data_IF_260999604555
#
_entry.id   IF_260999604555
#
_cell.length_a   1.000
_cell.length_b   1.000
_cell.length_c   1.000
_cell.angle_alpha   90.00
_cell.angle_beta   90.00
_cell.angle_gamma   90.00
#
_symmetry.space_group_name_H-M   'P 1'
#
loop_
_entity.id
_entity.type
_entity.pdbx_description
1 polymer ?
#
# COMPACT_ATOMS: atom_id res chain seq x y z
N UNK A 1 2.89 -11.97 -17.65
CA UNK A 1 3.88 -11.88 -16.18
C UNK A 1 5.32 -11.54 -16.98
N UNK A 2 5.64 -10.44 -17.07
CA UNK A 2 6.93 -10.11 -17.60
C UNK A 2 8.29 -10.03 -16.17
N UNK A 3 8.13 -10.34 -15.42
CA UNK A 3 8.93 -10.45 -14.04
C UNK A 3 9.83 -11.66 -14.04
N UNK A 4 9.48 -12.55 -14.43
CA UNK A 4 10.27 -13.89 -13.96
C UNK A 4 11.31 -14.24 -15.69
N UNK A 5 12.41 -13.97 -15.12
CA UNK A 5 13.46 -14.60 -15.81
C UNK A 5 14.11 -16.07 -15.80
N UNK A 6 14.65 -16.68 -16.55
CA UNK A 6 15.44 -18.02 -16.89
C UNK A 6 16.44 -18.09 -17.24
N UNK A 7 17.32 -18.91 -16.47
CA UNK A 7 18.85 -19.24 -16.97
C UNK A 7 19.53 -20.16 -16.66
N UNK A 8 20.05 -21.02 -17.25
CA UNK A 8 20.79 -22.37 -17.34
C UNK A 8 22.11 -22.20 -17.84
N UNK A 9 23.21 -22.46 -16.25
CA UNK A 9 24.46 -22.33 -16.55
C UNK A 9 24.91 -23.75 -16.26
N UNK A 10 26.21 -24.24 -17.08
CA UNK A 10 26.94 -25.16 -17.48
C UNK A 10 28.31 -24.74 -16.34
N UNK A 11 28.06 -25.61 -14.55
CA UNK A 11 29.01 -24.64 -13.79
C UNK A 11 30.55 -25.35 -13.75
N UNK A 12 30.67 -26.45 -14.54
CA UNK A 12 31.81 -27.17 -14.92
C UNK A 12 32.57 -25.98 -15.62
N UNK A 13 31.62 -25.56 -17.00
CA UNK A 13 32.38 -24.84 -18.13
C UNK A 13 32.26 -23.03 -17.71
N UNK A 14 31.54 -22.87 -16.63
CA UNK A 14 31.20 -21.58 -16.19
C UNK A 14 30.80 -20.59 -17.34
N UNK A 15 29.77 -21.05 -17.89
CA UNK A 15 29.00 -20.94 -19.27
C UNK A 15 27.69 -20.72 -19.08
N UNK A 16 26.85 -19.73 -19.48
CA UNK A 16 25.68 -19.96 -19.42
C UNK A 16 24.69 -19.06 -20.15
N UNK A 17 23.90 -19.88 -20.16
CA UNK A 17 22.37 -19.26 -21.31
C UNK A 17 21.18 -18.34 -20.36
N UNK A 18 20.81 -17.30 -21.18
CA UNK A 18 19.91 -16.42 -19.90
C UNK A 18 18.58 -16.09 -21.61
N UNK A 19 17.64 -16.42 -20.98
CA UNK A 19 16.17 -15.97 -21.88
C UNK A 19 16.76 -14.52 -22.17
N UNK A 20 16.32 -14.50 -23.35
CA UNK A 20 15.81 -13.35 -24.05
C UNK A 20 15.40 -11.87 -23.09
N UNK A 21 14.01 -12.10 -22.57
CA UNK A 21 13.84 -11.03 -21.99
C UNK A 21 14.98 -10.52 -20.72
N UNK A 22 15.73 -11.64 -20.41
CA UNK A 22 16.75 -11.27 -19.17
C UNK A 22 17.43 -10.55 -20.00
N UNK A 23 18.05 -10.76 -21.09
CA UNK A 23 19.22 -10.10 -21.57
C UNK A 23 18.73 -8.43 -21.65
N UNK A 24 17.79 -8.06 -22.45
CA UNK A 24 17.10 -7.21 -22.53
C UNK A 24 16.70 -6.00 -21.47
N UNK A 25 16.53 -6.82 -20.34
CA UNK A 25 16.14 -5.82 -18.74
C UNK A 25 17.14 -5.51 -18.38
N UNK A 26 17.81 -6.28 -18.26
CA UNK A 26 19.51 -6.21 -17.19
C UNK A 26 20.79 -5.62 -18.44
N UNK A 27 20.87 -5.45 -19.72
CA UNK A 27 21.45 -5.09 -20.44
C UNK A 27 22.73 -5.69 -20.87
N UNK A 28 22.66 -7.53 -20.65
CA UNK A 28 23.47 -8.66 -20.83
C UNK A 28 24.19 -8.63 -21.93
N UNK A 29 25.58 -8.74 -21.75
CA UNK A 29 26.25 -8.90 -23.37
C UNK A 29 26.04 -9.58 -24.61
N UNK A 30 25.14 -10.83 -24.08
CA UNK A 30 24.27 -11.35 -25.18
C UNK A 30 23.59 -12.49 -24.26
N UNK A 31 22.21 -13.38 -25.11
CA UNK A 31 22.24 -14.89 -24.26
C UNK A 31 22.70 -15.76 -23.80
N UNK A 32 24.50 -15.56 -24.31
CA UNK A 32 24.93 -17.00 -24.33
C UNK A 32 26.35 -16.52 -23.46
N UNK A 33 26.46 -16.11 -21.99
CA UNK A 33 27.84 -15.50 -20.86
C UNK A 33 28.56 -16.42 -20.94
N UNK A 34 29.77 -15.94 -20.82
CA UNK A 34 31.15 -17.28 -20.15
C UNK A 34 31.52 -16.23 -18.68
N UNK A 35 32.09 -17.15 -18.00
CA UNK A 35 32.40 -16.73 -16.87
C UNK A 35 30.94 -15.76 -16.03
N UNK A 36 30.13 -16.17 -15.93
CA UNK A 36 28.94 -16.66 -15.83
C UNK A 36 28.91 -15.15 -14.20
N UNK A 37 29.58 -16.33 -13.82
CA UNK A 37 29.44 -16.02 -12.02
C UNK A 37 30.18 -13.96 -12.20
N UNK A 38 31.37 -14.07 -12.16
CA UNK A 38 31.91 -13.05 -12.52
C UNK A 38 31.28 -11.87 -13.15
N UNK A 39 30.54 -12.45 -14.41
CA UNK A 39 29.55 -11.15 -15.23
C UNK A 39 29.07 -10.44 -14.42
N UNK A 40 27.61 -11.83 -13.89
CA UNK A 40 26.67 -11.11 -13.34
C UNK A 40 26.45 -10.27 -11.57
N UNK A 41 27.88 -10.67 -10.86
CA UNK A 41 28.22 -9.95 -9.81
C UNK A 41 28.74 -8.43 -9.86
N UNK A 42 29.00 -8.00 -11.30
CA UNK A 42 28.88 -6.76 -11.71
C UNK A 42 27.56 -6.03 -11.86
N UNK A 43 26.56 -7.11 -12.04
CA UNK A 43 25.07 -5.96 -12.34
C UNK A 43 24.26 -5.95 -10.47
N UNK A 44 25.38 -6.49 -9.21
CA UNK A 44 24.58 -6.53 -8.26
C UNK A 44 25.27 -5.24 -7.23
N UNK A 45 24.46 -4.80 -6.75
CA UNK A 45 24.39 -3.75 -6.19
C UNK A 45 25.76 -4.10 -5.12
N UNK A 46 26.73 -2.92 -4.69
CA UNK A 46 28.11 -3.17 -4.53
C UNK A 46 27.79 -4.05 -2.61
N UNK A 47 27.20 -3.23 -2.02
CA UNK A 47 26.69 -3.93 -0.82
C UNK A 47 25.94 -5.40 -0.34
N UNK A 48 25.27 -6.00 -1.76
CA UNK A 48 24.71 -6.99 -1.79
C UNK A 48 25.63 -7.92 -2.30
N UNK A 49 26.87 -8.24 -2.89
CA UNK A 49 27.76 -9.21 -3.80
C UNK A 49 27.94 -9.79 -2.92
N UNK A 50 27.82 -9.57 -1.53
CA UNK A 50 28.47 -11.16 -0.44
C UNK A 50 27.56 -11.91 -0.37
N UNK A 51 25.91 -11.43 0.20
CA UNK A 51 24.92 -12.21 -0.13
C UNK A 51 25.03 -13.12 -1.49
N UNK A 52 25.49 -13.03 -2.77
CA UNK A 52 25.42 -13.95 -3.70
C UNK A 52 26.21 -14.59 -3.55
N UNK A 53 27.53 -14.29 -3.39
CA UNK A 53 28.94 -15.19 -3.03
C UNK A 53 28.48 -16.06 -2.33
N UNK A 54 28.02 -15.49 -0.75
CA UNK A 54 28.36 -16.46 -0.26
C UNK A 54 26.87 -18.03 -0.22
N UNK A 55 25.91 -17.36 -1.11
CA UNK A 55 25.29 -18.57 -1.59
C UNK A 55 25.76 -19.66 -2.16
N UNK A 56 26.16 -19.19 -3.75
CA UNK A 56 26.95 -19.53 -4.85
C UNK A 56 28.53 -20.31 -3.86
N UNK A 57 28.81 -19.84 -2.93
CA UNK A 57 30.15 -20.32 -2.42
C UNK A 57 29.68 -21.64 -1.78
N UNK A 58 28.79 -21.94 -0.79
CA UNK A 58 28.16 -22.90 -0.54
C UNK A 58 27.36 -24.12 -1.49
N UNK A 59 27.40 -23.42 -2.69
CA UNK A 59 27.24 -24.98 -3.69
C UNK A 59 28.48 -25.32 -3.97
N UNK A 60 29.69 -24.39 -4.57
CA UNK A 60 30.81 -25.21 -4.77
C UNK A 60 31.38 -25.47 -3.65
N UNK A 61 31.49 -25.55 -2.78
CA UNK A 61 31.85 -26.36 -1.59
C UNK A 61 30.94 -27.83 -1.32
N UNK A 62 29.94 -28.04 -1.89
CA UNK A 62 29.12 -29.15 -1.61
C UNK A 62 28.21 -29.09 -0.76
N UNK A 63 28.19 -28.14 -0.22
CA UNK A 63 27.00 -27.76 1.21
C UNK A 63 25.62 -27.76 1.06
N UNK A 64 25.50 -27.18 -0.33
CA UNK A 64 24.08 -27.04 -0.63
C UNK A 64 23.84 -27.75 -2.60
N UNK A 65 22.54 -27.94 -2.75
CA UNK A 65 22.01 -27.76 -4.47
C UNK A 65 21.22 -26.83 -5.03
N UNK A 66 20.83 -25.70 -3.77
CA UNK A 66 19.65 -24.85 -3.89
C UNK A 66 20.44 -23.34 -4.06
N UNK A 67 20.06 -22.80 -4.45
CA UNK A 67 20.70 -21.55 -4.69
C UNK A 67 18.83 -20.79 -4.51
N UNK A 68 19.22 -19.89 -3.38
CA UNK A 68 17.43 -19.19 -3.49
C UNK A 68 18.29 -17.75 -2.12
N UNK A 69 18.04 -16.47 -2.72
CA UNK A 69 18.89 -15.40 -2.16
C UNK A 69 18.28 -14.25 -2.67
N UNK A 70 18.01 -12.89 -2.42
CA UNK A 70 17.54 -11.50 -2.92
C UNK A 70 18.54 -10.26 -2.53
N UNK A 71 18.50 -10.06 -3.43
CA UNK A 71 19.59 -8.79 -3.99
C UNK A 71 19.14 -7.80 -4.98
N UNK A 72 19.44 -6.56 -4.87
CA UNK A 72 20.05 -5.55 -6.07
C UNK A 72 20.24 -5.77 -7.23
N UNK A 73 19.80 -5.83 -8.30
CA UNK A 73 20.78 -6.21 -9.77
C UNK A 73 20.37 -4.65 -10.32
N UNK A 74 21.30 -4.27 -11.34
CA UNK A 74 21.36 -2.95 -12.16
C UNK A 74 20.62 -3.24 -13.25
N UNK A 75 19.48 -2.71 -13.79
CA UNK A 75 18.62 -2.85 -14.93
C UNK A 75 19.38 -2.19 -16.00
N UNK A 76 18.75 -2.28 -17.11
CA UNK A 76 19.23 -0.93 -18.52
C UNK A 76 19.11 0.26 -18.13
N UNK A 77 17.96 0.55 -17.22
CA UNK A 77 18.06 2.46 -16.78
C UNK A 77 18.90 2.57 -16.13
N UNK A 78 19.67 2.05 -15.59
CA UNK A 78 20.56 2.00 -14.67
C UNK A 78 20.24 2.31 -13.31
N UNK A 79 18.95 1.73 -13.25
CA UNK A 79 18.44 1.23 -11.89
C UNK A 79 19.02 0.32 -11.05
N UNK A 80 18.77 -0.01 -9.68
CA UNK A 80 18.82 -1.42 -9.00
C UNK A 80 17.46 -1.54 -8.49
N UNK A 81 16.93 -2.48 -8.94
CA UNK A 81 15.83 -3.52 -8.65
C UNK A 81 15.76 -4.79 -7.55
N UNK A 82 14.90 -4.94 -6.91
CA UNK A 82 15.50 -6.21 -6.11
C UNK A 82 14.65 -7.41 -6.48
N UNK A 83 16.03 -7.94 -6.98
CA UNK A 83 15.38 -9.48 -7.40
C UNK A 83 15.50 -10.70 -6.63
N UNK A 84 15.16 -11.38 -6.93
CA UNK A 84 15.08 -13.25 -6.02
C UNK A 84 15.15 -14.08 -7.04
N UNK A 85 16.34 -14.78 -6.60
CA UNK A 85 17.43 -16.05 -7.29
C UNK A 85 16.80 -17.44 -6.97
N UNK A 86 16.28 -18.11 -7.54
CA UNK A 86 16.36 -19.44 -7.04
C UNK A 86 17.11 -20.65 -7.90
N UNK A 87 17.49 -20.97 -7.54
CA UNK A 87 17.79 -22.39 -8.74
C UNK A 87 18.08 -23.78 -8.19
N UNK A 88 18.18 -24.69 -8.76
CA UNK A 88 18.84 -26.12 -8.38
C UNK A 88 19.90 -26.66 -8.84
N UNK A 89 20.94 -27.09 -8.74
CA UNK A 89 22.33 -27.76 -9.60
C UNK A 89 21.44 -29.18 -9.32
N UNK A 90 22.19 -30.01 -10.13
CA UNK A 90 22.06 -31.18 -10.93
C UNK A 90 23.64 -31.80 -10.79
N UNK A 91 24.21 -32.35 -10.05
CA UNK A 91 25.19 -32.81 -9.80
C UNK A 91 25.48 -34.46 -11.03
N UNK A 92 26.84 -34.36 -11.75
CA UNK A 92 27.35 -35.78 -12.00
C UNK A 92 27.15 -36.90 -10.95
N UNK A 93 27.63 -37.92 -11.92
CA UNK A 93 27.51 -38.77 -11.23
C UNK A 93 29.22 -39.29 -10.46
N UNK A 94 30.10 -38.48 -10.86
CA UNK A 94 31.11 -38.11 -9.69
C UNK A 94 31.05 -37.20 -8.53
N UNK A 95 29.96 -36.40 -8.33
CA UNK A 95 29.59 -35.74 -7.23
C UNK A 95 30.41 -34.25 -8.12
N UNK A 96 30.90 -33.79 -9.33
CA UNK A 96 31.43 -32.78 -9.43
C UNK A 96 30.00 -32.30 -9.79
N UNK A 97 30.19 -30.77 -9.83
CA UNK A 97 29.21 -29.49 -10.67
C UNK A 97 28.60 -29.90 -12.11
N UNK A 98 27.15 -29.98 -12.07
CA UNK A 98 26.68 -29.87 -13.10
C UNK A 98 26.01 -28.94 -13.73
N UNK A 99 24.56 -29.41 -14.03
CA UNK A 99 23.73 -27.95 -14.60
C UNK A 99 23.14 -27.68 -13.57
N UNK A 100 23.20 -25.88 -13.86
CA UNK A 100 22.03 -24.97 -12.54
C UNK A 100 21.43 -24.75 -13.77
N UNK A 101 19.77 -24.74 -13.25
CA UNK A 101 18.65 -24.37 -13.64
C UNK A 101 18.26 -23.49 -12.69
N UNK A 102 18.01 -22.03 -13.14
CA UNK A 102 17.49 -20.90 -12.11
C UNK A 102 16.39 -19.73 -13.29
N UNK A 103 15.88 -19.62 -11.78
CA UNK A 103 14.61 -18.50 -12.15
C UNK A 103 15.37 -17.10 -11.55
N UNK A 104 14.93 -15.74 -12.08
CA UNK A 104 15.16 -14.68 -11.14
C UNK A 104 13.58 -14.01 -11.69
N UNK A 105 12.82 -13.75 -10.50
CA UNK A 105 12.00 -13.08 -10.27
C UNK A 105 12.78 -11.62 -10.18
N UNK A 106 12.24 -10.31 -10.70
CA UNK A 106 11.62 -9.13 -10.17
C UNK A 106 10.62 -8.74 -9.51
N UNK A 107 11.45 -8.46 -8.14
CA UNK A 107 10.54 -8.27 -7.01
C UNK A 107 10.19 -6.24 -7.09
N UNK A 108 9.94 -6.34 -7.82
CA UNK A 108 10.12 -4.44 -8.21
C UNK A 108 8.48 -4.02 -7.78
N UNK A 109 7.33 -4.64 -7.52
CA UNK A 109 6.41 -4.77 -7.01
C UNK A 109 6.72 -5.15 -5.83
N UNK A 110 7.21 -6.10 -5.06
CA UNK A 110 7.33 -6.71 -3.75
C UNK A 110 8.93 -6.63 -3.15
N UNK A 111 9.32 -5.54 -3.63
CA UNK A 111 10.79 -4.98 -3.41
C UNK A 111 10.71 -4.41 -1.52
N UNK A 112 11.54 -5.03 -0.73
CA UNK A 112 11.50 -4.66 0.54
C UNK A 112 11.43 -2.83 0.87
N UNK A 113 12.14 -1.82 -0.43
CA UNK A 113 11.91 -1.19 -0.31
C UNK A 113 11.94 -0.31 -1.46
N UNK A 114 10.89 1.19 -1.70
CA UNK A 114 10.57 1.61 -2.59
C UNK A 114 11.06 2.87 -3.64
N UNK A 115 12.04 2.37 -3.80
CA UNK A 115 12.89 2.82 -5.13
C UNK A 115 13.10 4.40 -4.93
N UNK A 116 11.64 4.83 -5.04
CA UNK A 116 11.76 6.41 -5.15
C UNK A 116 11.66 7.37 -4.29
N UNK A 117 11.46 7.02 -2.76
CA UNK A 117 11.18 7.13 -1.62
C UNK A 117 11.95 6.37 -0.06
N UNK A 118 12.98 5.45 -0.33
CA UNK A 118 13.25 5.08 0.21
C UNK A 118 12.81 4.22 1.57
N UNK A 119 11.63 4.25 1.46
CA UNK A 119 10.70 3.66 2.33
C UNK A 119 10.18 2.07 2.18
N UNK A 120 10.30 1.53 3.03
CA UNK A 120 9.73 0.31 3.20
C UNK A 120 8.77 -0.35 2.29
N UNK A 121 8.10 -1.20 1.09
CA UNK A 121 6.94 -0.94 0.81
C UNK A 121 5.63 -1.69 1.61
N UNK A 122 4.42 -1.27 0.96
CA UNK A 122 3.35 -1.84 1.24
C UNK A 122 3.43 -3.41 1.74
N UNK A 123 4.04 -3.93 0.68
CA UNK A 123 4.52 -5.31 1.04
C UNK A 123 4.64 -6.02 2.55
N UNK A 124 5.77 -5.31 2.40
CA UNK A 124 6.72 -5.17 4.25
C UNK A 124 5.84 -4.69 4.97
N UNK A 125 4.70 -3.51 5.05
CA UNK A 125 3.45 -3.58 6.18
C UNK A 125 3.06 -4.91 6.18
N UNK A 126 2.39 -5.39 4.91
CA UNK A 126 1.51 -6.53 5.48
C UNK A 126 2.22 -7.80 6.28
N UNK A 127 3.60 -8.02 5.74
CA UNK A 127 4.49 -8.86 6.71
C UNK A 127 4.92 -8.16 8.02
N UNK A 128 5.18 -7.28 8.06
CA UNK A 128 5.65 -6.95 9.49
C UNK A 128 4.42 -6.42 10.63
N UNK A 129 3.62 -5.96 10.44
CA UNK A 129 2.83 -5.42 11.02
C UNK A 129 1.77 -6.32 11.75
N UNK A 130 1.17 -7.93 11.56
CA UNK A 130 1.09 -8.73 11.66
C UNK A 130 2.19 -9.59 12.97
N UNK A 131 3.54 -9.18 12.50
CA UNK A 131 4.57 -9.74 13.58
C UNK A 131 4.34 -8.73 14.57
N UNK A 132 4.28 -6.92 14.46
CA UNK A 132 3.96 -6.34 15.41
C UNK A 132 3.13 -7.12 16.47
N UNK A 133 1.96 -7.34 15.92
CA UNK A 133 0.66 -7.42 16.96
C UNK A 133 0.72 -8.80 17.49
N UNK A 134 1.52 -9.83 17.22
CA UNK A 134 1.19 -11.37 17.34
C UNK A 134 2.41 -11.35 18.25
N UNK A 135 3.52 -10.70 18.47
CA UNK A 135 4.66 -10.25 19.98
C UNK A 135 4.20 -9.47 20.71
N UNK A 136 2.69 -8.86 20.98
CA UNK A 136 2.21 -8.55 21.56
C UNK A 136 2.50 -6.86 22.04
N UNK A 137 2.94 -5.94 20.75
CA UNK A 137 3.35 -4.78 20.56
C UNK A 137 1.87 -3.77 20.46
N UNK A 138 1.82 -2.85 20.98
CA UNK A 138 0.69 -1.76 20.76
C UNK A 138 1.20 -1.01 20.29
N UNK A 139 0.14 0.32 19.36
CA UNK A 139 0.76 1.18 18.82
C UNK A 139 -0.50 1.89 17.97
N UNK A 140 -0.36 2.64 17.39
CA UNK A 140 -0.82 3.21 16.27
C UNK A 140 -0.44 3.77 14.37
N UNK A 141 -1.17 3.16 14.03
CA UNK A 141 -1.39 3.56 12.40
C UNK A 141 -1.50 4.91 11.65
N UNK A 142 -0.89 5.52 11.59
CA UNK A 142 -1.52 6.93 10.67
C UNK A 142 -1.38 6.40 9.38
N UNK A 143 -2.24 6.87 8.51
CA UNK A 143 -2.67 6.63 7.55
C UNK A 143 -2.11 8.12 6.49
N UNK A 144 -1.62 8.57 6.18
CA UNK A 144 -1.13 10.01 5.06
C UNK A 144 -1.26 9.99 3.68
N UNK A 145 -2.42 10.51 3.13
CA UNK A 145 -2.56 10.59 1.50
C UNK A 145 -2.12 11.82 1.27
N UNK A 146 -1.84 12.09 0.01
CA UNK A 146 -1.52 13.64 -0.68
C UNK A 146 -2.66 13.51 -1.95
N UNK A 147 -3.37 14.88 -1.49
CA UNK A 147 -4.78 14.91 -1.45
C UNK A 147 -4.61 15.50 -3.28
N UNK A 148 -5.40 14.49 -3.69
CA UNK A 148 -5.64 14.96 -5.25
C UNK A 148 -4.22 14.73 -6.26
N UNK A 149 -3.29 14.02 -6.02
CA UNK A 149 -1.94 13.32 -6.17
C UNK A 149 -2.00 13.84 -8.00
N UNK A 150 -3.44 12.78 -8.59
CA UNK A 150 -3.47 12.87 -9.79
C UNK A 150 -3.32 13.94 -10.46
N UNK A 151 -4.56 15.42 -10.16
CA UNK A 151 -4.67 16.61 -10.81
C UNK A 151 -3.10 17.15 -10.49
N UNK A 152 -2.13 17.26 -9.51
CA UNK A 152 -0.82 17.77 -9.08
C UNK A 152 -0.07 17.02 -10.78
N UNK A 153 -0.44 15.93 -10.75
CA UNK A 153 0.54 15.23 -12.08
C UNK A 153 -0.12 15.63 -12.94
N UNK A 154 -1.65 15.65 -13.36
CA UNK A 154 -1.90 16.18 -14.63
C UNK A 154 -1.76 17.70 -15.04
N UNK A 155 -1.63 18.59 -14.02
CA UNK A 155 -0.97 20.15 -14.04
C UNK A 155 0.25 20.05 -14.44
N UNK A 156 0.71 19.35 -13.61
CA UNK A 156 2.81 19.64 -13.29
C UNK A 156 3.25 18.93 -14.11
N UNK A 157 2.47 18.11 -14.24
CA UNK A 157 3.73 16.78 -14.75
C UNK A 157 4.16 15.57 -13.52
N UNK A 158 4.07 14.27 -13.96
CA UNK A 158 4.56 13.42 -13.50
C UNK A 158 5.73 13.42 -12.18
N UNK A 159 6.73 14.27 -12.85
CA UNK A 159 8.27 14.76 -12.68
C UNK A 159 8.07 15.19 -11.08
N UNK A 160 7.23 16.28 -11.44
CA UNK A 160 6.46 17.12 -9.83
C UNK A 160 5.66 16.51 -8.58
N UNK A 161 4.94 15.56 -9.43
CA UNK A 161 4.68 14.61 -8.47
C UNK A 161 5.33 13.60 -7.95
N UNK A 162 6.25 13.19 -8.51
CA UNK A 162 7.20 12.55 -7.99
C UNK A 162 8.47 12.64 -7.14
N UNK A 163 8.73 14.12 -7.28
CA UNK A 163 9.47 14.62 -6.39
C UNK A 163 8.82 15.05 -5.24
N UNK A 164 7.56 15.71 -5.00
CA UNK A 164 6.94 15.49 -3.97
C UNK A 164 6.55 14.36 -3.00
N UNK A 165 6.67 13.16 -3.54
CA UNK A 165 6.67 11.87 -3.02
C UNK A 165 7.27 11.72 -2.16
N UNK A 166 8.86 11.58 -3.01
CA UNK A 166 10.17 11.70 -2.30
C UNK A 166 10.19 12.12 -1.62
N UNK A 167 10.16 13.32 -1.70
CA UNK A 167 10.22 14.43 -0.40
C UNK A 167 9.66 13.65 0.91
N UNK A 168 8.14 13.64 0.19
CA UNK A 168 7.82 13.35 1.95
C UNK A 168 8.00 12.07 1.99
N UNK A 169 8.47 10.94 1.64
CA UNK A 169 9.48 9.82 1.81
C UNK A 169 10.45 10.15 2.79
N UNK A 170 11.43 11.02 3.04
CA UNK A 170 12.28 11.39 3.39
C UNK A 170 12.01 12.42 4.69
N UNK A 171 10.85 13.45 4.33
CA UNK A 171 10.45 13.70 5.65
C UNK A 171 9.77 12.74 6.71
N UNK A 172 8.73 11.73 6.02
CA UNK A 172 8.67 10.25 6.93
C UNK A 172 9.56 9.21 7.68
N UNK A 173 10.67 9.53 6.54
CA UNK A 173 12.03 8.48 7.11
C UNK A 173 12.62 9.22 8.49
N UNK A 174 12.61 10.58 8.81
CA UNK A 174 13.20 11.39 9.36
C UNK A 174 12.57 11.67 10.60
N UNK A 175 11.23 11.24 10.85
CA UNK A 175 10.54 11.23 11.91
C UNK A 175 11.14 10.14 13.27
N UNK A 176 11.42 10.64 14.18
CA UNK A 176 11.63 9.77 15.74
C UNK A 176 10.78 8.72 15.69
N UNK A 177 11.06 7.52 16.18
CA UNK A 177 10.19 7.01 16.64
C UNK A 177 8.72 6.17 15.77
N UNK A 178 9.15 6.66 14.62
CA UNK A 178 7.94 6.16 13.22
C UNK A 178 8.75 5.15 12.34
N UNK A 179 8.10 4.06 12.27
CA UNK A 179 8.13 3.26 11.22
C UNK A 179 7.44 3.44 9.69
N UNK A 180 7.97 4.10 8.43
CA UNK A 180 7.19 4.64 7.40
C UNK A 180 7.30 3.39 5.97
N UNK A 181 6.20 3.83 5.64
CA UNK A 181 6.16 2.33 4.57
C UNK A 181 5.08 3.27 3.85
N UNK A 182 5.39 2.81 2.35
CA UNK A 182 5.38 3.62 0.87
C UNK A 182 3.77 2.75 0.81
N UNK A 183 2.54 3.51 0.66
CA UNK A 183 1.28 2.69 0.10
C UNK A 183 1.38 2.70 -1.50
N UNK A 184 -0.19 2.52 -1.92
CA UNK A 184 -0.24 2.68 -3.60
C UNK A 184 -0.82 4.32 -3.73
N UNK A 185 -0.47 4.59 -4.94
CA UNK A 185 -0.45 6.06 -5.07
C UNK A 185 0.11 7.15 -4.37
N UNK A 186 -0.81 7.96 -3.87
CA UNK A 186 -0.36 9.06 -2.88
C UNK A 186 -0.06 8.45 -1.37
N UNK A 187 -0.05 7.34 -1.08
CA UNK A 187 -0.53 7.25 0.31
C UNK A 187 1.04 6.69 1.18
N UNK A 188 0.88 6.84 2.23
CA UNK A 188 2.27 6.43 3.36
C UNK A 188 1.87 6.04 4.68
N UNK A 189 2.17 4.78 5.03
CA UNK A 189 1.87 4.84 6.49
C UNK A 189 3.08 4.71 7.70
N UNK A 190 2.48 5.25 8.42
CA UNK A 190 3.80 5.60 9.48
C UNK A 190 2.97 4.80 10.59
N UNK A 191 3.38 3.76 11.46
CA UNK A 191 3.40 3.09 12.61
C UNK A 191 3.96 3.72 13.54
N UNK A 192 4.04 3.87 14.54
CA UNK A 192 4.31 4.24 15.93
C UNK A 192 3.66 3.28 16.89
N UNK A 193 4.77 3.30 18.25
CA UNK A 193 4.56 2.91 19.57
C UNK A 193 3.67 3.60 20.76
N UNK A 194 4.06 5.17 20.28
CA UNK A 194 3.29 6.26 20.95
C UNK A 194 1.89 6.36 20.58
N UNK A 195 1.09 5.89 22.07
CA UNK A 195 -0.47 6.37 21.67
C UNK A 195 -0.91 7.59 22.03
N UNK A 196 -0.07 8.16 22.80
CA UNK A 196 0.02 9.62 23.03
C UNK A 196 -1.34 10.90 22.23
N UNK A 197 -2.11 11.30 22.43
CA UNK A 197 -2.57 12.05 21.78
C UNK A 197 -1.45 13.33 21.22
N UNK A 198 -0.84 13.76 22.09
CA UNK A 198 0.36 15.01 22.00
C UNK A 198 1.17 13.53 21.03
N UNK A 199 1.59 12.62 20.96
CA UNK A 199 2.93 11.93 20.07
C UNK A 199 1.77 12.01 18.56
N UNK A 200 0.61 11.75 18.33
CA UNK A 200 0.32 11.57 17.00
C UNK A 200 -0.20 13.14 16.52
N UNK A 201 -0.47 13.93 17.06
CA UNK A 201 -0.60 15.48 16.60
C UNK A 201 0.85 16.05 16.60
N UNK A 202 1.78 15.37 16.88
CA UNK A 202 3.21 15.64 16.49
C UNK A 202 3.47 15.14 15.16
N UNK A 203 3.04 14.09 14.65
CA UNK A 203 3.60 13.39 13.89
C UNK A 203 2.75 14.02 12.61
N UNK A 204 1.45 14.43 12.91
CA UNK A 204 0.67 15.17 12.10
C UNK A 204 0.69 16.15 11.65
N UNK A 205 1.38 17.29 12.44
CA UNK A 205 1.76 18.62 12.30
C UNK A 205 2.98 18.52 11.67
N UNK A 206 3.97 17.78 11.59
CA UNK A 206 5.28 17.19 11.23
C UNK A 206 4.81 17.26 9.31
N UNK A 207 3.91 16.44 9.12
CA UNK A 207 3.47 15.96 8.10
C UNK A 207 2.89 17.45 7.20
N UNK A 208 2.14 18.13 8.05
CA UNK A 208 1.32 19.42 7.53
C UNK A 208 2.00 20.31 7.32
N UNK A 209 3.27 20.88 7.94
CA UNK A 209 4.13 21.45 7.76
C UNK A 209 5.18 21.63 6.19
N UNK A 210 5.37 20.14 6.23
CA UNK A 210 6.34 19.58 4.51
C UNK A 210 4.61 20.29 3.73
N UNK A 211 3.37 20.13 4.04
CA UNK A 211 3.07 20.43 2.72
C UNK A 211 2.92 21.80 2.57
N UNK A 212 2.85 22.59 3.55
CA UNK A 212 3.16 23.96 3.37
C UNK A 212 4.20 24.24 3.25
N UNK A 213 5.79 23.40 3.20
CA UNK A 213 6.42 24.12 2.87
C UNK A 213 7.14 24.10 1.60
N UNK A 214 6.84 23.00 0.87
CA UNK A 214 7.40 22.00 -0.43
C UNK A 214 7.21 22.95 -1.19
N UNK A 215 5.83 23.47 -1.58
CA UNK A 215 5.08 24.03 -2.29
C UNK A 215 6.23 25.24 -2.75
N UNK A 216 6.34 25.43 -1.84
CA UNK A 216 7.47 27.09 -1.87
C UNK A 216 8.70 26.49 -2.17
N UNK A 217 9.11 26.08 -1.82
CA UNK A 217 10.87 25.61 -2.02
C UNK A 217 10.76 25.04 -3.41
N UNK A 218 9.86 24.44 -4.13
CA UNK A 218 10.07 23.72 -5.31
C UNK A 218 9.17 24.82 -6.27
N UNK A 219 8.64 26.57 -5.84
CA UNK A 219 7.95 27.57 -6.68
C UNK A 219 6.81 26.79 -7.67
N UNK A 220 6.36 25.92 -6.56
CA UNK A 220 4.86 25.50 -7.31
C UNK A 220 3.56 26.20 -6.60
N UNK A 221 2.49 26.89 -7.65
CA UNK A 221 2.06 27.46 -7.55
C UNK A 221 0.63 27.14 -7.33
N UNK A 222 0.71 25.49 -6.33
CA UNK A 222 -0.65 24.93 -5.79
C UNK A 222 -0.65 25.02 -4.42
N UNK A 223 -1.53 24.65 -4.01
CA UNK A 223 -1.63 24.62 -2.72
C UNK A 223 -1.54 22.77 -2.54
N UNK A 224 -0.53 22.22 -1.69
CA UNK A 224 -1.08 20.87 -1.36
C UNK A 224 -1.32 20.91 0.26
N UNK A 225 -1.70 20.13 0.11
CA UNK A 225 -2.64 19.01 1.37
C UNK A 225 -2.93 17.72 1.22
N UNK A 226 -2.35 17.23 2.92
CA UNK A 226 -1.98 15.64 3.10
C UNK A 226 -3.49 15.52 3.97
N UNK A 227 -4.31 14.27 3.48
CA UNK A 227 -5.45 14.12 4.75
C UNK A 227 -4.49 12.78 5.75
N UNK A 228 -4.84 12.09 6.89
CA UNK A 228 -4.49 11.69 7.54
C UNK A 228 -5.82 10.84 8.04
N UNK A 229 -5.68 9.52 8.49
CA UNK A 229 -6.74 8.19 9.24
C UNK A 229 -5.58 7.74 10.59
N UNK A 230 -6.18 7.63 11.00
CA UNK A 230 -5.76 6.73 12.60
C UNK A 230 -6.25 5.67 12.73
N UNK A 231 -5.56 4.52 13.28
CA UNK A 231 -6.04 3.46 13.75
C UNK A 231 -4.97 2.72 14.62
N UNK A 232 -5.94 2.10 15.46
CA UNK A 232 -4.81 1.71 16.69
C UNK A 232 -4.64 0.27 16.85
N UNK A 233 -3.78 -0.57 17.17
CA UNK A 233 -3.68 -1.77 17.19
C UNK A 233 -3.30 -2.44 18.78
N UNK A 234 -3.34 -3.33 19.07
CA UNK A 234 -4.44 -4.27 18.67
C UNK A 234 -6.04 -3.74 19.03
N UNK A 235 -5.74 -2.35 19.57
CA UNK A 235 -7.68 -2.04 20.22
C UNK A 235 -8.49 -2.09 18.91
N UNK A 236 -8.22 -1.52 17.97
CA UNK A 236 -9.04 -1.28 16.76
C UNK A 236 -9.27 -2.54 15.88
N UNK A 237 -8.01 -3.43 15.58
CA UNK A 237 -8.39 -4.67 15.24
C UNK A 237 -6.66 -5.55 15.43
N UNK A 238 -6.99 -6.84 15.73
CA UNK A 238 -5.49 -7.77 15.88
C UNK A 238 -5.43 -8.02 14.27
N UNK A 239 -5.61 -7.78 13.61
CA UNK A 239 -5.15 -8.66 11.95
C UNK A 239 -4.94 -7.78 10.95
N UNK A 240 -4.36 -7.61 10.08
CA UNK A 240 -3.59 -6.42 9.29
C UNK A 240 -5.15 -5.87 8.37
N UNK A 241 -5.80 -7.37 8.19
CA UNK A 241 -6.81 -6.75 6.78
C UNK A 241 -7.93 -5.52 7.51
N UNK A 242 -8.24 -6.17 8.49
CA UNK A 242 -9.09 -5.40 9.24
C UNK A 242 -8.81 -3.80 9.58
N UNK A 243 -7.16 -4.22 10.66
CA UNK A 243 -6.54 -2.82 10.66
C UNK A 243 -6.80 -1.32 9.84
N UNK A 244 -6.33 -2.15 8.38
CA UNK A 244 -6.08 -1.32 7.26
C UNK A 244 -7.65 -0.85 6.78
N UNK A 245 -8.26 -1.68 6.40
CA UNK A 245 -9.75 -0.96 6.59
C UNK A 245 -9.73 -0.22 6.86
N UNK A 246 -9.75 -0.38 8.71
CA UNK A 246 -10.51 0.72 9.64
C UNK A 246 -9.74 2.03 9.81
N UNK A 247 -8.42 2.07 9.26
CA UNK A 247 -7.20 3.46 9.03
C UNK A 247 -7.93 3.95 7.53
N UNK A 248 -8.08 3.16 6.32
CA UNK A 248 -9.04 4.03 5.37
C UNK A 248 -10.00 4.69 5.64
N UNK A 249 -10.71 3.65 6.24
CA UNK A 249 -12.15 4.30 6.54
C UNK A 249 -11.69 5.69 7.25
N UNK A 250 -11.02 5.86 8.31
CA UNK A 250 -10.33 6.51 8.95
C UNK A 250 -10.16 8.00 8.23
N UNK A 251 -9.12 7.34 6.80
CA UNK A 251 -8.69 8.55 6.10
C UNK A 251 -9.98 9.46 5.32
N UNK A 252 -10.79 8.72 4.67
CA UNK A 252 -12.24 8.90 4.07
C UNK A 252 -13.18 9.70 5.17
N UNK A 253 -12.76 9.42 6.33
CA UNK A 253 -13.70 10.49 7.32
C UNK A 253 -13.11 11.69 7.25
N UNK A 254 -11.65 11.94 7.14
CA UNK A 254 -10.88 13.05 7.50
C UNK A 254 -10.98 13.64 6.07
N UNK A 255 -11.09 13.05 4.94
CA UNK A 255 -11.40 14.03 3.50
C UNK A 255 -12.85 14.38 3.47
N UNK A 256 -13.72 13.46 4.19
CA UNK A 256 -15.04 14.41 4.27
C UNK A 256 -15.12 15.82 4.93
N UNK A 257 -14.79 15.75 6.06
CA UNK A 257 -14.41 17.17 7.19
C UNK A 257 -14.18 18.05 6.43
N UNK A 258 -12.56 17.89 5.56
CA UNK A 258 -12.22 19.07 4.71
C UNK A 258 -10.71 17.79 4.54
N UNK A 259 -10.21 18.34 3.16
CA UNK A 259 -8.59 17.87 2.50
C UNK A 259 -7.79 18.56 3.31
N UNK A 260 -6.41 17.95 3.87
CA UNK A 260 -5.71 18.46 4.96
C UNK A 260 -6.10 18.12 6.17
N UNK A 261 -7.27 17.03 6.59
CA UNK A 261 -7.14 16.99 8.15
C UNK A 261 -6.83 15.78 8.64
N UNK A 262 -7.43 15.44 9.50
CA UNK A 262 -7.17 13.80 10.56
C UNK A 262 -8.25 13.75 11.07
N UNK A 263 -8.59 12.10 10.95
CA UNK A 263 -9.63 12.05 11.70
C UNK A 263 -8.99 10.59 12.68
N UNK A 264 -9.36 10.32 13.69
CA UNK A 264 -9.78 8.50 14.11
C UNK A 264 -10.45 7.71 13.76
N UNK A 265 -10.28 6.38 13.57
CA UNK A 265 -10.76 5.46 13.33
C UNK A 265 -11.79 5.48 14.67
N UNK A 266 -13.63 5.21 14.89
CA UNK A 266 -14.64 5.08 15.24
C UNK A 266 -15.62 3.54 15.12
N UNK A 267 -15.29 2.89 15.65
CA UNK A 267 -16.47 1.51 15.68
C UNK A 267 -18.06 2.00 15.59
N UNK A 268 -18.39 2.94 16.52
CA UNK A 268 -19.27 3.47 16.61
C UNK A 268 -19.64 4.27 15.03
N UNK A 269 -18.36 5.06 14.44
CA UNK A 269 -19.09 5.71 13.14
C UNK A 269 -19.01 4.99 12.59
N UNK A 270 -18.45 3.84 12.06
CA UNK A 270 -18.14 2.83 11.32
C UNK A 270 -19.79 2.15 10.81
N UNK A 271 -19.96 1.39 12.09
CA UNK A 271 -21.55 0.85 12.18
C UNK A 271 -22.79 1.68 12.06
N UNK A 272 -22.85 3.27 11.86
CA UNK A 272 -23.32 4.03 11.60
C UNK A 272 -23.46 4.28 10.19
N UNK A 273 -22.07 4.39 9.43
CA UNK A 273 -22.14 4.34 7.90
C UNK A 273 -22.84 2.98 6.97
N UNK A 274 -22.28 1.91 7.85
CA UNK A 274 -22.61 0.47 6.96
C UNK A 274 -24.11 0.45 6.89
N UNK A 275 -24.81 0.85 8.44
CA UNK A 275 -26.32 0.54 8.45
C UNK A 275 -27.34 1.72 7.55
N UNK A 276 -26.62 2.98 7.52
CA UNK A 276 -26.77 3.94 5.97
C UNK A 276 -26.50 3.46 4.63
N UNK A 277 -25.54 2.79 4.48
CA UNK A 277 -25.56 2.14 3.33
C UNK A 277 -26.41 0.98 3.48
N UNK A 278 -27.19 0.35 3.78
CA UNK A 278 -27.71 -1.25 3.99
C UNK A 278 -29.07 -0.44 3.75
N UNK A 279 -29.21 0.39 4.49
CA UNK A 279 -30.49 1.33 4.02
C UNK A 279 -30.95 1.61 2.89
N UNK A 280 -29.93 2.37 2.32
CA UNK A 280 -29.87 3.24 0.97
C UNK A 280 -30.09 1.75 -0.08
N UNK A 281 -29.40 0.59 0.02
CA UNK A 281 -29.61 -0.42 -0.82
C UNK A 281 -31.15 -1.01 -0.48
N UNK A 282 -31.56 -1.30 0.63
CA UNK A 282 -33.27 -1.62 0.98
C UNK A 282 -34.05 -0.74 0.02
N UNK A 283 -33.64 1.16 0.48
CA UNK A 283 -34.33 1.75 -0.68
C UNK A 283 -34.74 1.39 -2.19
N UNK A 284 -33.15 2.04 -2.63
CA UNK A 284 -33.24 1.11 -4.15
C UNK A 284 -33.67 0.17 -4.20
N UNK A 285 -33.76 -1.09 -3.79
CA UNK A 285 -34.22 -2.47 -4.16
C UNK A 285 -36.24 -2.07 -4.04
N UNK A 286 -36.29 -1.25 -3.38
CA UNK A 286 -37.81 -1.32 -2.88
C UNK A 286 -38.73 -0.39 -3.92
N UNK A 287 -37.80 0.52 -4.15
CA UNK A 287 -38.45 1.80 -5.36
C UNK A 287 -38.44 0.58 -6.56
N UNK A 288 -36.85 -0.16 -7.07
CA UNK A 288 -37.17 -0.84 -7.90
C UNK A 288 -38.17 -2.03 -8.33
N UNK A 289 -39.11 -2.36 -6.67
CA UNK A 289 -39.98 -3.77 -6.45
C UNK A 289 -41.45 -2.37 -6.39
N UNK A 290 -41.89 -1.90 -7.36
CA UNK A 290 -42.62 -1.17 -7.22
C UNK A 290 -43.24 -0.26 -5.86
N UNK A 291 -42.18 0.33 -5.14
CA UNK A 291 -42.57 0.92 -3.99
C UNK A 291 -42.19 0.10 -2.34
N UNK A 292 -42.05 -0.99 -3.01
CA UNK A 292 -42.59 -1.85 -1.56
C UNK A 292 -42.29 -1.23 0.17
N UNK A 293 -42.90 -1.30 0.82
CA UNK A 293 -42.97 -1.03 2.00
C UNK A 293 -43.09 0.91 2.18
N UNK A 294 -43.25 1.10 1.40
CA UNK A 294 -43.35 2.38 1.28
C UNK A 294 -45.39 2.91 1.58
N UNK A 295 -45.50 4.04 2.52
CA UNK A 295 -46.75 4.03 2.87
C UNK A 295 -46.91 5.58 3.26
N UNK A 296 -47.71 6.30 2.61
CA UNK A 296 -48.43 7.48 3.06
C UNK A 296 -49.13 7.75 4.43
N UNK A 297 -48.93 8.46 4.84
CA UNK A 297 -49.19 8.57 6.25
C UNK A 297 -50.20 10.35 6.31
N UNK A 298 -51.45 10.70 6.47
CA UNK A 298 -51.68 12.01 6.57
C UNK A 298 -51.95 12.56 7.84
N UNK A 299 -51.44 13.76 7.99
CA UNK A 299 -51.40 14.49 9.45
C UNK A 299 -52.29 16.11 8.55
N UNK A 300 -53.75 15.42 9.60
CA UNK A 300 -54.69 16.89 9.50
C UNK A 300 -54.23 18.70 9.93
N UNK A 301 -53.95 19.11 8.98
CA UNK A 301 -54.22 20.39 9.12
C UNK A 301 -55.19 21.35 9.92
N UNK A 302 -55.43 21.84 11.15
CA UNK A 302 -56.46 22.39 11.59
C UNK A 302 -56.41 23.81 11.69
N UNK A 303 -57.56 24.36 11.42
CA UNK A 303 -57.77 26.16 11.65
C UNK A 303 -57.58 26.10 13.21
N UNK A 304 -56.40 26.92 13.48
CA UNK A 304 -56.60 27.43 15.30
C UNK A 304 -57.75 27.78 16.03
N UNK A 305 -57.82 28.62 14.79
CA UNK A 305 -59.64 29.42 15.61
C UNK A 305 -60.81 28.80 15.89
N UNK A 306 -61.13 28.18 14.15
CA UNK A 306 -62.40 27.09 14.25
C UNK A 306 -62.37 25.51 14.57
N UNK A 307 -60.78 25.58 14.87
CA UNK A 307 -60.44 23.59 15.03
C UNK A 307 -61.45 22.77 14.16
N UNK A 308 -61.89 23.29 12.80
CA UNK A 308 -62.29 22.67 11.78
C UNK A 308 -60.50 21.97 10.58
N UNK A 309 -60.96 21.20 10.05
CA UNK A 309 -59.66 20.44 9.40
C UNK A 309 -60.10 20.95 8.20
N UNK A 310 -58.69 21.54 7.44
CA UNK A 310 -59.19 22.45 5.86
C UNK A 310 -58.58 21.33 5.17
N UNK A 311 -57.12 20.94 5.34
CA UNK A 311 -56.39 20.00 5.00
C UNK A 311 -55.73 18.45 5.66
N UNK A 312 -54.97 18.29 5.04
CA UNK A 312 -54.08 17.17 5.69
C UNK A 312 -52.49 17.44 4.94
N UNK A 313 -51.73 17.30 5.34
CA UNK A 313 -50.18 16.87 4.97
C UNK A 313 -49.74 15.45 5.23
N UNK A 314 -49.47 15.44 3.57
CA UNK A 314 -49.35 13.83 3.23
C UNK A 314 -47.30 13.46 3.40
N UNK A 315 -47.23 12.29 4.49
CA UNK A 315 -45.90 12.35 4.90
C UNK A 315 -46.03 10.65 4.32
N UNK A 316 -44.20 10.54 3.63
CA UNK A 316 -44.28 9.30 3.25
C UNK A 316 -43.82 8.74 4.59
N UNK A 317 -43.93 7.15 4.86
CA UNK A 317 -43.24 6.12 5.59
C UNK A 317 -42.92 5.25 5.28
N UNK A 318 -41.41 4.77 5.56
CA UNK A 318 -40.90 3.73 4.63
C UNK A 318 -40.50 2.54 5.93
N UNK A 319 -41.58 1.25 5.68
CA UNK A 319 -41.01 0.24 6.68
C UNK A 319 -40.09 -1.09 6.02
N UNK A 320 -39.04 -1.25 6.94
CA UNK A 320 -38.12 -2.34 6.30
C UNK A 320 -39.15 -3.87 6.63
N UNK A 321 -38.46 -5.36 5.81
CA UNK A 321 -39.41 -5.90 5.60
C UNK A 321 -39.52 -6.40 7.05
N UNK A 322 -38.68 -6.50 8.35
CA UNK A 322 -39.26 -6.78 9.06
C UNK A 322 -40.18 -6.14 10.20
N UNK A 323 -40.80 -5.01 9.52
CA UNK A 323 -42.09 -3.95 10.07
C UNK A 323 -41.70 -2.52 10.28
N UNK A 324 -40.00 -2.72 10.63
CA UNK A 324 -39.61 -1.43 11.62
C UNK A 324 -39.59 -0.16 11.04
N UNK A 325 -40.33 0.51 11.66
CA UNK A 325 -40.47 2.17 10.65
C UNK A 325 -38.80 3.00 10.65
N UNK A 326 -38.09 3.09 9.34
CA UNK A 326 -37.70 4.08 9.35
C UNK A 326 -37.71 5.61 10.03
N UNK A 327 -37.05 6.17 10.51
CA UNK A 327 -37.37 7.95 10.56
C UNK A 327 -36.71 8.54 9.13
N UNK A 328 -37.72 9.34 9.18
CA UNK A 328 -37.03 10.40 8.33
C UNK A 328 -35.81 10.98 8.79
N UNK A 329 -34.91 11.31 7.95
CA UNK A 329 -33.11 11.77 8.14
C UNK A 329 -33.67 13.17 7.97
#
# INVERSE_FOLDING_TARGET
>A
SDNMYIYIADLERDFSRWSKPSVDYFNLPGEFIENTAKEWVQHIHPADQHIFLEDIGRIFEGKSNRHNCEYRALNKYGKYVWVRCQGIVERNADGSLGLFVGTMMNLGVNAKFDQPTGLYTFHELKKQLPSFISHGMEGAVLLFDVDRLQRINDILGYLVGDEVLQRLGQKCQSMEGVISYRGPGGKFYCITTEKSESALDRIYREVQRFSEEVPREMNLEIQLTISCGVAFFPQDAEDFETLHANVEYALEQAKKVGRGSIAQFSGQMHRKTVEKFRLQEVLRESVANNCRGFALVYQPLVNGETQEVYGAETLMRFYLPDGTMVSPM
#
